data_IF_717473442759
#
_entry.id   IF_717473442759
#
_cell.length_a   1.000
_cell.length_b   1.000
_cell.length_c   1.000
_cell.angle_alpha   90.00
_cell.angle_beta   90.00
_cell.angle_gamma   90.00
#
_symmetry.space_group_name_H-M   'P 1'
#
loop_
_entity.id
_entity.type
_entity.pdbx_description
1 polymer ?
#
# COMPACT_ATOMS: atom_id res chain seq x y z
N UNK A 1 -0.59 4.07 26.91
CA UNK A 1 0.25 4.20 25.26
C UNK A 1 -0.85 2.52 24.63
N UNK A 2 -0.99 2.63 23.74
CA UNK A 2 -2.02 1.83 23.31
C UNK A 2 -0.98 1.52 22.06
N UNK A 3 -0.84 -0.11 22.37
CA UNK A 3 0.27 -1.12 20.87
C UNK A 3 -0.68 -1.64 20.28
N UNK A 4 -0.91 -1.64 19.23
CA UNK A 4 -2.52 -2.40 18.06
C UNK A 4 -1.11 -2.57 16.95
N UNK A 5 -1.47 -3.88 17.09
CA UNK A 5 -1.38 -5.00 16.28
C UNK A 5 -1.88 -5.42 15.22
N UNK A 6 -1.59 -5.86 13.89
CA UNK A 6 -3.15 -5.96 13.00
C UNK A 6 -2.61 -6.90 12.30
N UNK A 7 -3.18 -8.00 11.93
CA UNK A 7 -2.72 -9.46 11.59
C UNK A 7 -3.92 -9.63 10.52
N UNK A 8 -3.34 -10.39 9.17
CA UNK A 8 -3.82 -11.08 8.08
C UNK A 8 -3.63 -12.48 8.29
N UNK A 9 -4.83 -12.81 8.05
CA UNK A 9 -4.63 -14.70 7.62
C UNK A 9 -4.08 -15.04 6.98
N UNK A 10 -3.32 -15.86 6.05
CA UNK A 10 -3.01 -16.96 5.14
C UNK A 10 -3.44 -18.07 5.82
N UNK A 11 -4.57 -18.79 5.01
CA UNK A 11 -5.02 -20.41 5.74
C UNK A 11 -5.39 -20.06 7.27
N UNK A 12 -4.39 -21.13 7.82
CA UNK A 12 -4.55 -21.34 9.67
C UNK A 12 -3.38 -20.15 9.82
N UNK A 13 -2.37 -19.57 9.28
CA UNK A 13 -1.46 -18.81 9.66
C UNK A 13 -1.64 -17.45 9.87
N UNK A 14 -1.39 -17.15 11.05
CA UNK A 14 -1.37 -15.47 11.38
C UNK A 14 -0.59 -14.86 10.43
N UNK A 15 -0.28 -13.54 10.14
CA UNK A 15 0.62 -12.60 9.50
C UNK A 15 0.45 -11.60 10.27
N UNK A 16 1.62 -10.86 10.62
CA UNK A 16 1.52 -9.60 11.25
C UNK A 16 1.47 -8.54 9.71
N UNK A 17 0.89 -7.69 9.82
CA UNK A 17 0.46 -6.67 8.60
C UNK A 17 1.08 -5.55 9.14
N UNK A 18 1.83 -5.13 8.37
CA UNK A 18 2.59 -3.41 8.61
C UNK A 18 2.59 -2.25 7.58
N UNK A 19 1.70 -1.91 8.62
CA UNK A 19 1.90 -0.10 8.01
C UNK A 19 2.74 0.33 7.75
N UNK A 20 3.35 0.78 6.13
CA UNK A 20 4.19 1.39 6.15
C UNK A 20 3.91 2.72 4.85
N UNK A 21 5.07 3.45 4.56
CA UNK A 21 4.66 4.42 2.88
C UNK A 21 5.33 3.53 1.86
N UNK A 22 5.03 3.42 0.80
CA UNK A 22 5.50 2.65 -0.42
C UNK A 22 6.80 2.93 -0.94
N UNK A 23 7.70 2.32 -1.31
CA UNK A 23 8.60 2.74 -2.03
C UNK A 23 8.51 2.06 -3.03
N UNK A 24 9.55 2.55 -4.29
CA UNK A 24 9.53 2.46 -5.70
C UNK A 24 9.75 0.74 -5.40
N UNK A 25 10.32 0.18 -4.77
CA UNK A 25 10.58 -1.30 -4.74
C UNK A 25 8.81 -2.52 -4.96
N UNK A 26 7.83 -1.77 -3.94
CA UNK A 26 6.59 -2.26 -3.91
C UNK A 26 5.95 -1.76 -5.39
N UNK A 27 6.28 -1.00 -6.26
CA UNK A 27 5.69 -0.40 -7.35
C UNK A 27 4.91 -1.61 -8.26
N UNK A 28 6.02 -2.78 -8.52
CA UNK A 28 5.31 -3.93 -9.32
C UNK A 28 4.15 -4.68 -8.73
N UNK A 29 4.25 -4.63 -7.27
CA UNK A 29 3.16 -5.71 -6.44
C UNK A 29 1.92 -4.99 -6.20
N UNK A 30 1.96 -3.34 -6.31
CA UNK A 30 0.94 -2.53 -6.50
C UNK A 30 0.56 -2.95 -7.97
N UNK A 31 0.92 -2.51 -8.94
CA UNK A 31 0.08 -2.87 -10.38
C UNK A 31 -0.31 -3.90 -10.23
N UNK A 32 0.04 -4.90 -9.63
CA UNK A 32 -0.57 -6.39 -9.98
C UNK A 32 -1.73 -6.67 -9.20
N UNK A 33 -1.58 -6.38 -8.16
CA UNK A 33 -2.94 -5.76 -7.19
C UNK A 33 -4.75 -5.45 -7.75
N UNK A 34 -3.60 -4.19 -8.52
CA UNK A 34 -4.63 -3.44 -9.31
C UNK A 34 -4.94 -3.96 -10.55
N UNK A 35 -4.44 -4.85 -11.13
CA UNK A 35 -4.64 -5.77 -12.09
C UNK A 35 -5.85 -6.75 -11.90
N UNK A 36 -5.77 -7.04 -10.84
CA UNK A 36 -6.81 -8.65 -9.94
C UNK A 36 -7.72 -7.71 -9.47
N UNK A 37 -7.91 -6.74 -8.98
CA UNK A 37 -8.90 -6.26 -8.85
C UNK A 37 -10.06 -5.28 -9.33
N UNK A 38 -9.24 -4.74 -10.79
CA UNK A 38 -10.66 -3.52 -11.81
C UNK A 38 -10.54 -4.70 -13.03
N UNK A 39 -11.87 -5.17 -13.15
CA UNK A 39 -11.87 -6.23 -14.24
C UNK A 39 -12.84 -5.25 -15.12
N UNK A 40 -11.77 -4.64 -15.82
CA UNK A 40 -12.37 -3.20 -16.57
C UNK A 40 -11.90 -3.03 -17.80
N UNK A 41 -12.91 -3.82 -18.77
CA UNK A 41 -12.77 -4.17 -20.08
C UNK A 41 -12.41 -2.67 -21.07
N UNK A 42 -12.74 -1.32 -20.82
CA UNK A 42 -12.59 -0.37 -21.39
C UNK A 42 -11.85 0.08 -20.68
N UNK A 43 -10.49 -0.24 -19.90
CA UNK A 43 -9.44 0.30 -19.72
C UNK A 43 -7.90 -0.59 -20.06
N UNK A 44 -8.57 -1.95 -20.62
CA UNK A 44 -7.86 -2.81 -20.90
C UNK A 44 -6.71 -3.16 -19.47
N UNK A 45 -7.90 -3.42 -18.56
CA UNK A 45 -7.09 -3.50 -17.16
C UNK A 45 -5.52 -2.59 -16.96
N UNK A 46 -5.68 -1.26 -17.41
CA UNK A 46 -4.73 -0.21 -17.22
C UNK A 46 -4.71 -0.08 -16.01
N UNK A 47 -4.17 0.65 -15.18
CA UNK A 47 -4.93 1.24 -13.67
C UNK A 47 -3.28 2.40 -13.56
N UNK A 48 -3.64 3.44 -13.31
CA UNK A 48 -2.92 4.83 -12.80
C UNK A 48 -2.46 5.01 -11.37
N UNK A 49 -1.16 4.45 -11.23
CA UNK A 49 -1.15 4.21 -9.52
C UNK A 49 -0.51 6.05 -9.59
N UNK A 50 -1.51 6.67 -8.40
CA UNK A 50 -0.63 8.43 -8.00
C UNK A 50 -0.18 8.10 -6.83
N UNK A 51 0.82 9.44 -7.06
CA UNK A 51 1.32 9.52 -5.76
C UNK A 51 0.76 10.58 -4.95
N UNK A 52 0.49 10.25 -3.70
CA UNK A 52 0.11 10.73 -2.86
C UNK A 52 1.06 11.42 -1.63
N UNK A 53 1.28 13.19 -1.94
CA UNK A 53 2.27 13.64 -0.94
C UNK A 53 1.42 14.18 0.27
N UNK A 54 1.86 13.53 1.44
CA UNK A 54 0.84 14.11 2.80
C UNK A 54 1.26 15.31 3.13
N UNK A 55 0.23 16.11 3.02
CA UNK A 55 0.53 17.69 3.69
C UNK A 55 0.90 18.16 5.03
N UNK A 56 0.42 16.72 5.60
CA UNK A 56 0.81 17.38 7.22
C UNK A 56 1.97 16.68 7.39
N UNK A 57 3.06 16.08 6.54
CA UNK A 57 4.44 15.82 6.81
C UNK A 57 5.10 16.89 7.09
N UNK A 58 5.26 17.60 7.96
CA UNK A 58 6.58 18.37 8.80
C UNK A 58 7.86 18.08 8.71
N UNK A 59 8.31 18.61 7.77
CA UNK A 59 10.38 18.33 7.50
C UNK A 59 10.57 18.54 9.03
N UNK A 60 11.00 17.49 9.77
CA UNK A 60 11.68 17.93 11.15
C UNK A 60 12.77 18.65 11.03
N UNK A 61 13.18 20.15 11.05
CA UNK A 61 14.16 20.66 11.30
C UNK A 61 15.20 20.71 11.96
N UNK A 62 16.21 19.28 12.14
CA UNK A 62 16.98 19.44 12.74
C UNK A 62 18.03 20.16 13.01
N UNK A 63 18.48 21.05 13.53
CA UNK A 63 19.21 22.00 14.00
C UNK A 63 20.12 21.49 14.76
#
# INVERSE_FOLDING_TARGET
MYDKHLYVFDGNTPREAVIRNYTTDDFNDLIRVQQESLEDEESLNHAVLMEWRNPFKQKQGHN
#
